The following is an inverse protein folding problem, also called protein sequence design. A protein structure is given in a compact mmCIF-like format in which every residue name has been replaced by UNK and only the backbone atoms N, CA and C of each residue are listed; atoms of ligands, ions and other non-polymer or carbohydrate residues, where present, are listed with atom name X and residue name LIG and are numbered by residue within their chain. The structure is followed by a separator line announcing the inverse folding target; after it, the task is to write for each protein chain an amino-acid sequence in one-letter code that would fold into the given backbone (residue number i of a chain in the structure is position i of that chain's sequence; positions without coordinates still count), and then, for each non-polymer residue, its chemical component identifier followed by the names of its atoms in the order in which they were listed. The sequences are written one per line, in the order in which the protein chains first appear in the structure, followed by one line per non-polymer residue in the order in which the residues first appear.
data_IF_129162975771
#
_entry.id   IF_129162975771
#
_cell.length_a   1.000
_cell.length_b   1.000
_cell.length_c   1.000
_cell.angle_alpha   90.00
_cell.angle_beta   90.00
_cell.angle_gamma   90.00
#
_symmetry.space_group_name_H-M   'P 1'
#
loop_
_entity.id
_entity.type
_entity.pdbx_description
1 polymer ?
#
# COMPACT_ATOMS: atom_id res chain seq x y z
N UNK A 1 5.28 -43.42 20.13
CA UNK A 1 3.75 -44.66 20.66
C UNK A 1 3.99 -45.74 19.96
N UNK A 2 2.92 -46.07 19.70
CA UNK A 2 3.20 -47.50 19.49
C UNK A 2 3.66 -47.64 17.71
N UNK A 3 4.18 -48.76 16.99
CA UNK A 3 4.76 -49.16 16.42
C UNK A 3 3.57 -48.53 14.73
N UNK A 4 3.81 -47.52 14.23
CA UNK A 4 3.18 -46.72 13.22
C UNK A 4 4.42 -46.10 11.78
N UNK A 5 4.28 -45.74 10.82
CA UNK A 5 5.21 -45.03 10.03
C UNK A 5 5.65 -43.66 10.22
N UNK A 6 4.97 -43.24 11.36
CA UNK A 6 5.48 -42.05 11.77
C UNK A 6 6.70 -42.19 12.69
N UNK A 7 6.71 -43.49 13.25
CA UNK A 7 7.89 -44.49 14.48
C UNK A 7 9.39 -44.63 13.21
N UNK A 8 9.01 -44.93 12.28
CA UNK A 8 10.25 -45.38 11.02
C UNK A 8 11.32 -44.50 10.86
N UNK A 9 12.75 -44.94 10.65
CA UNK A 9 13.57 -44.25 10.92
C UNK A 9 13.54 -43.81 9.14
N UNK A 10 13.71 -42.46 8.66
CA UNK A 10 13.62 -41.79 7.40
C UNK A 10 12.35 -41.81 7.21
N UNK A 11 11.23 -41.76 7.93
CA UNK A 11 9.92 -41.74 7.78
C UNK A 11 9.79 -39.92 7.80
N UNK A 12 9.28 -39.27 6.27
CA UNK A 12 8.64 -38.35 6.15
C UNK A 12 7.64 -37.99 5.48
N UNK A 13 6.81 -37.39 6.13
CA UNK A 13 5.46 -36.52 4.88
C UNK A 13 5.75 -35.05 4.93
N UNK A 14 5.48 -34.86 3.47
CA UNK A 14 5.08 -33.56 3.83
C UNK A 14 3.77 -33.06 4.34
N UNK A 15 3.93 -31.56 4.38
CA UNK A 15 2.63 -31.53 5.36
C UNK A 15 1.04 -31.30 4.68
N UNK A 16 1.24 -31.25 3.36
CA UNK A 16 0.15 -31.31 2.64
C UNK A 16 -0.48 -32.82 1.86
N UNK A 17 0.35 -33.47 2.76
CA UNK A 17 -0.04 -35.38 2.16
C UNK A 17 -1.20 -35.67 3.37
N UNK A 18 -2.44 -36.11 2.42
CA UNK A 18 -3.11 -36.63 2.91
C UNK A 18 -3.95 -38.46 2.77
N UNK A 19 -2.81 -38.71 3.29
CA UNK A 19 -2.63 -40.31 2.94
C UNK A 19 -2.81 -41.12 1.47
N UNK A 20 -2.25 -40.13 0.45
CA UNK A 20 -2.89 -41.42 -0.88
C UNK A 20 -4.12 -40.61 -1.57
N UNK A 21 -4.90 -39.54 -0.92
CA UNK A 21 -5.74 -38.83 -1.86
C UNK A 21 -5.12 -37.23 -2.13
N UNK A 22 -5.30 -36.79 -3.21
CA UNK A 22 -4.66 -35.72 -4.21
C UNK A 22 -4.89 -34.37 -2.83
N UNK A 23 -3.79 -33.94 -2.53
CA UNK A 23 -3.49 -32.91 -2.25
C UNK A 23 -4.44 -31.54 -1.93
N UNK A 24 -4.94 -30.99 -0.96
CA UNK A 24 -5.50 -29.49 -1.26
C UNK A 24 -5.60 -28.53 -2.45
N UNK A 25 -4.46 -28.30 -1.85
CA UNK A 25 -3.60 -27.23 -3.30
C UNK A 25 -3.62 -27.41 -4.83
N UNK A 26 -3.81 -28.76 -4.95
CA UNK A 26 -4.30 -29.24 -6.26
C UNK A 26 -5.41 -29.56 -6.54
N UNK A 27 -6.29 -29.57 -5.73
CA UNK A 27 -8.00 -29.23 -6.22
C UNK A 27 -8.63 -28.34 -6.09
N UNK A 28 -7.96 -27.15 -5.44
CA UNK A 28 -8.63 -26.13 -5.55
C UNK A 28 -7.62 -25.32 -6.90
N UNK A 29 -8.42 -24.77 -7.61
CA UNK A 29 -8.15 -24.11 -8.91
C UNK A 29 -7.30 -22.86 -8.80
N UNK A 30 -6.35 -22.62 -9.25
CA UNK A 30 -5.19 -21.37 -9.45
C UNK A 30 -6.12 -20.29 -9.98
N UNK A 31 -6.53 -19.12 -9.09
CA UNK A 31 -7.80 -17.98 -9.65
C UNK A 31 -6.31 -17.05 -10.03
N UNK A 32 -6.65 -16.76 -10.94
CA UNK A 32 -6.06 -15.13 -11.97
C UNK A 32 -4.40 -15.25 -11.88
N UNK A 33 -4.17 -14.08 -12.50
CA UNK A 33 -2.59 -13.54 -12.56
C UNK A 33 -1.91 -12.99 -11.63
N UNK A 34 -1.08 -13.04 -10.66
CA UNK A 34 -0.34 -12.14 -9.77
C UNK A 34 0.32 -11.19 -10.34
N UNK A 35 0.34 -9.44 -10.67
CA UNK A 35 1.41 -8.97 -11.11
C UNK A 35 2.10 -8.52 -10.18
N UNK A 36 3.69 -8.69 -10.20
CA UNK A 36 4.61 -8.82 -9.25
C UNK A 36 4.79 -7.39 -9.47
N UNK A 37 4.76 -6.63 -10.62
CA UNK A 37 5.26 -5.29 -10.71
C UNK A 37 4.27 -3.81 -10.83
N UNK A 38 2.67 -4.09 -9.75
CA UNK A 38 1.76 -3.85 -9.70
C UNK A 38 2.31 -2.45 -8.33
N UNK A 39 1.67 -1.81 -8.58
CA UNK A 39 2.05 -0.08 -8.04
C UNK A 39 1.61 -1.04 -6.38
N UNK A 40 2.26 -0.16 -5.66
CA UNK A 40 1.95 -0.60 -4.17
C UNK A 40 1.65 1.04 -3.83
N UNK A 41 0.07 0.95 -3.27
CA UNK A 41 -0.50 2.10 -2.80
C UNK A 41 -0.37 2.31 -1.30
N UNK A 42 -0.32 2.92 -0.34
CA UNK A 42 -0.65 3.31 1.03
C UNK A 42 -1.77 3.88 0.90
N UNK A 43 -2.88 3.08 1.69
CA UNK A 43 -4.13 3.44 2.44
C UNK A 43 -3.37 4.12 3.69
N UNK A 44 -3.88 5.72 4.16
CA UNK A 44 -3.91 6.00 5.68
C UNK A 44 -5.48 6.72 5.79
N UNK A 45 -6.27 6.32 6.80
CA UNK A 45 -7.43 6.64 7.36
C UNK A 45 -7.69 8.22 7.73
N UNK A 46 -8.51 8.78 7.50
CA UNK A 46 -8.74 10.17 8.11
C UNK A 46 -8.08 10.06 10.00
N UNK A 47 -9.37 9.16 10.68
CA UNK A 47 -8.51 9.15 11.89
C UNK A 47 -6.98 8.86 12.12
N UNK A 48 -6.16 8.41 11.46
CA UNK A 48 -5.12 8.05 11.80
C UNK A 48 -4.39 9.60 11.63
N UNK A 49 -4.59 10.19 10.70
CA UNK A 49 -4.33 11.94 10.37
C UNK A 49 -4.79 12.33 12.56
N UNK A 50 -5.99 12.35 12.41
CA UNK A 50 -6.79 13.04 13.37
C UNK A 50 -5.79 12.27 14.68
N UNK A 51 -5.36 11.77 14.79
CA UNK A 51 -4.38 11.09 15.92
C UNK A 51 -2.99 11.63 16.02
N UNK A 52 -2.46 11.60 14.67
CA UNK A 52 -0.99 11.97 14.49
C UNK A 52 -0.16 13.52 14.27
N UNK A 53 -1.21 14.52 14.00
CA UNK A 53 -0.72 15.66 13.57
C UNK A 53 -1.76 16.38 14.75
N UNK A 54 -1.33 17.73 15.13
CA UNK A 54 -1.98 18.85 15.91
C UNK A 54 -3.11 19.91 14.36
N UNK A 55 -3.55 20.55 14.65
CA UNK A 55 -4.73 21.29 13.89
C UNK A 55 -3.64 22.41 13.12
N UNK A 56 -4.10 22.34 12.24
CA UNK A 56 -3.19 23.49 11.18
C UNK A 56 -1.98 23.14 10.40
N UNK A 57 -1.48 21.48 11.13
CA UNK A 57 -0.04 20.83 10.19
C UNK A 57 -0.58 20.84 9.09
N UNK A 58 0.72 20.70 7.80
CA UNK A 58 1.03 20.38 6.14
C UNK A 58 1.18 18.67 6.22
N UNK A 59 -0.10 17.59 6.13
CA UNK A 59 0.54 16.33 6.28
C UNK A 59 0.79 16.29 4.17
N UNK A 60 2.06 16.52 4.79
CA UNK A 60 2.62 15.81 3.33
C UNK A 60 3.24 14.50 2.88
N UNK A 61 3.50 13.87 2.07
CA UNK A 61 4.17 12.42 2.33
C UNK A 61 5.22 12.74 2.90
N UNK A 62 6.24 13.40 2.41
CA UNK A 62 7.44 13.50 3.69
C UNK A 62 7.33 13.32 5.20
N UNK A 63 6.30 14.69 5.44
CA UNK A 63 5.97 14.26 6.91
C UNK A 63 5.59 13.21 7.28
N UNK A 64 4.72 12.26 6.36
CA UNK A 64 3.95 10.83 7.06
C UNK A 64 4.89 10.01 7.07
N UNK A 65 5.97 10.00 5.75
CA UNK A 65 7.25 8.95 6.34
C UNK A 65 8.27 9.55 7.80
N UNK A 66 8.54 10.91 7.79
CA UNK A 66 9.21 11.34 9.17
C UNK A 66 8.20 10.43 10.52
N UNK A 67 7.11 10.82 10.37
CA UNK A 67 6.18 10.70 11.91
C UNK A 67 5.64 9.77 11.77
N UNK A 68 5.89 8.64 10.94
CA UNK A 68 5.77 7.10 11.21
C UNK A 68 4.98 6.59 10.88
N UNK A 69 3.81 7.34 10.44
CA UNK A 69 2.40 6.76 9.96
C UNK A 69 2.43 6.06 9.08
N UNK A 70 3.40 6.43 7.80
CA UNK A 70 2.97 5.55 6.45
C UNK A 70 4.41 5.50 6.13
N UNK A 71 5.28 4.44 7.43
CA UNK A 71 6.63 3.65 6.99
C UNK A 71 6.23 2.87 5.75
N UNK A 72 7.87 2.90 5.44
CA UNK A 72 7.49 1.53 4.39
C UNK A 72 7.94 1.89 3.01
N UNK A 73 8.25 0.94 2.05
CA UNK A 73 8.09 1.62 0.29
C UNK A 73 6.98 1.31 -0.26
N UNK A 74 6.63 2.57 -0.87
CA UNK A 74 5.15 2.81 -1.76
C UNK A 74 5.38 3.53 -2.46
N UNK A 75 4.41 3.88 -3.78
CA UNK A 75 4.20 4.34 -4.88
C UNK A 75 3.64 5.27 -4.85
N UNK A 76 2.56 5.26 -3.90
CA UNK A 76 1.43 6.29 -4.14
C UNK A 76 0.40 6.30 -3.09
N UNK A 77 -0.10 7.11 -2.29
CA UNK A 77 -0.93 7.73 -1.06
C UNK A 77 -1.93 7.63 -1.45
N UNK A 78 -2.67 6.90 -0.71
CA UNK A 78 -4.30 7.38 -1.03
C UNK A 78 -4.95 7.33 0.21
N UNK A 79 -5.98 8.60 0.59
CA UNK A 79 -6.42 9.07 1.70
C UNK A 79 -8.04 8.51 1.47
N UNK A 80 -8.24 7.57 2.85
CA UNK A 80 -9.87 6.96 2.96
C UNK A 80 -10.21 7.82 4.01
N UNK A 81 -11.87 7.72 4.03
CA UNK A 81 -12.60 8.09 5.00
C UNK A 81 -13.48 7.63 6.42
N UNK A 82 -12.05 6.43 6.53
CA UNK A 82 -12.34 6.21 8.00
C UNK A 82 -12.35 7.03 8.97
N UNK A 83 -13.17 6.86 9.88
CA UNK A 83 -12.70 7.36 11.28
C UNK A 83 -13.62 8.81 11.14
N UNK A 84 -13.23 9.87 12.07
CA UNK A 84 -13.86 11.31 12.31
C UNK A 84 -12.85 12.24 12.66
N UNK A 85 -12.57 13.32 11.97
CA UNK A 85 -11.71 14.79 11.75
C UNK A 85 -12.33 15.51 12.26
N UNK A 86 -11.74 16.72 13.51
CA UNK A 86 -12.03 17.40 14.05
C UNK A 86 -11.31 18.58 13.92
N UNK A 87 -9.75 18.35 13.39
CA UNK A 87 -8.72 19.27 13.26
C UNK A 87 -8.59 19.76 11.44
N UNK A 88 -9.01 20.93 11.48
CA UNK A 88 -8.26 21.43 10.44
C UNK A 88 -7.06 21.18 9.78
N UNK A 89 -6.55 20.31 8.80
CA UNK A 89 -5.34 20.09 8.07
C UNK A 89 -5.51 19.90 6.87
N UNK A 90 -4.13 20.36 6.32
CA UNK A 90 -3.78 20.35 5.14
C UNK A 90 -2.99 19.74 4.21
N UNK A 91 -4.09 18.57 3.85
CA UNK A 91 -3.72 17.61 3.33
C UNK A 91 -3.11 17.06 1.52
N UNK A 92 -1.87 16.59 1.97
CA UNK A 92 -1.07 16.65 0.59
C UNK A 92 -0.91 15.35 -0.08
N UNK A 93 -1.71 14.48 -1.06
CA UNK A 93 -1.56 12.71 -1.25
C UNK A 93 -1.91 13.15 -2.81
N UNK A 94 -1.70 11.35 -3.09
CA UNK A 94 -1.84 11.26 -4.78
C UNK A 94 -3.51 11.32 -4.74
N UNK A 95 -4.01 10.18 -4.04
CA UNK A 95 -5.21 10.38 -4.39
C UNK A 95 -6.09 10.59 -3.27
N UNK A 96 -7.51 10.82 -2.86
CA UNK A 96 -8.20 10.84 -2.07
C UNK A 96 -9.94 9.92 -2.54
N UNK A 97 -10.59 9.32 -1.58
CA UNK A 97 -11.68 8.80 -1.32
C UNK A 97 -12.27 9.66 -1.07
N UNK A 98 -13.81 10.09 -1.96
CA UNK A 98 -14.92 10.86 -1.99
C UNK A 98 -14.91 11.12 -0.67
N UNK A 99 -15.56 10.19 0.21
CA UNK A 99 -15.77 10.18 1.59
C UNK A 99 -14.51 11.05 2.37
N UNK A 100 -13.27 10.42 1.76
CA UNK A 100 -12.40 11.25 2.92
C UNK A 100 -11.75 12.87 2.48
N UNK A 101 -12.10 13.46 0.88
CA UNK A 101 -12.81 14.85 0.88
C UNK A 101 -13.66 15.47 1.30
N UNK A 102 -14.23 14.82 1.53
CA UNK A 102 -15.77 15.91 2.34
C UNK A 102 -15.29 16.00 3.65
N UNK A 103 -15.11 14.58 4.24
CA UNK A 103 -14.52 15.07 5.68
C UNK A 103 -13.29 15.98 5.70
N UNK A 104 -12.76 16.00 5.16
CA UNK A 104 -11.46 17.06 5.57
C UNK A 104 -12.04 18.33 5.06
N UNK A 105 -12.83 18.75 3.81
CA UNK A 105 -12.96 20.06 3.69
C UNK A 105 -14.31 20.46 4.57
N UNK A 106 -15.29 19.70 5.66
CA UNK A 106 -16.16 19.24 5.93
C UNK A 106 -15.30 20.04 7.57
N UNK A 107 -14.63 19.85 7.89
CA UNK A 107 -13.20 20.10 9.00
C UNK A 107 -12.77 21.09 8.61
N UNK A 108 -12.87 21.83 7.88
CA UNK A 108 -12.13 23.48 7.52
C UNK A 108 -10.83 23.15 6.80
N UNK A 109 -10.17 21.85 6.60
CA UNK A 109 -8.94 21.30 6.16
C UNK A 109 -8.96 22.23 4.35
N UNK A 110 -7.82 21.67 3.83
CA UNK A 110 -7.54 21.67 2.23
C UNK A 110 -6.80 20.15 1.76
N UNK A 111 -7.25 20.48 0.85
CA UNK A 111 -7.45 18.97 -0.22
C UNK A 111 -6.09 19.58 -1.22
N UNK A 112 -5.23 18.70 -1.29
CA UNK A 112 -4.14 19.45 -2.26
C UNK A 112 -3.96 17.97 -3.04
N UNK A 113 -4.09 16.97 -4.39
CA UNK A 113 -3.44 16.56 -5.22
C UNK A 113 -2.11 16.96 -5.82
N UNK A 114 -1.61 15.64 -5.59
CA UNK A 114 -0.01 15.50 -5.81
C UNK A 114 0.33 14.95 -7.03
N UNK A 115 0.91 14.87 -8.57
CA UNK A 115 0.59 14.27 -9.72
C UNK A 115 1.67 13.15 -9.13
N UNK A 116 0.87 11.59 -9.28
CA UNK A 116 1.98 10.77 -9.04
C UNK A 116 2.59 10.74 -10.14
N UNK A 117 3.93 9.73 -10.40
CA UNK A 117 4.63 9.63 -11.36
C UNK A 117 3.77 9.10 -12.67
N UNK A 118 4.33 10.33 -13.48
CA UNK A 118 3.43 10.52 -14.87
C UNK A 118 2.83 9.23 -15.63
N UNK A 119 2.19 9.19 -15.90
CA UNK A 119 1.38 7.77 -16.29
C UNK A 119 2.17 8.31 -17.98
N UNK A 120 2.69 6.61 -18.26
CA UNK A 120 3.34 6.25 -19.71
C UNK A 120 2.18 6.76 -20.98
N UNK A 121 2.13 7.63 -21.92
CA UNK A 121 1.60 8.13 -22.39
C UNK A 121 2.08 7.27 -23.73
N UNK A 122 0.97 6.25 -24.03
CA UNK A 122 0.78 5.17 -24.99
C UNK A 122 1.45 6.03 -26.40
N UNK A 123 2.58 5.96 -26.67
CA UNK A 123 3.70 6.28 -28.40
C UNK A 123 4.72 7.19 -27.95
N UNK A 124 4.49 7.52 -26.56
CA UNK A 124 5.69 8.71 -26.80
C UNK A 124 6.99 8.17 -26.02
N UNK A 125 7.86 8.05 -26.55
CA UNK A 125 9.19 8.01 -25.97
C UNK A 125 9.61 8.76 -24.75
N UNK A 126 10.60 8.52 -23.69
CA UNK A 126 10.55 8.80 -22.35
C UNK A 126 11.90 9.55 -22.74
N UNK A 127 11.87 11.14 -22.68
CA UNK A 127 12.73 12.04 -23.27
C UNK A 127 13.74 11.60 -22.15
N UNK A 128 15.32 11.53 -22.47
CA UNK A 128 16.49 11.39 -21.15
C UNK A 128 16.87 12.59 -21.33
N UNK A 129 17.19 13.47 -19.96
CA UNK A 129 17.16 14.75 -19.68
C UNK A 129 18.48 14.28 -19.56
N UNK A 130 19.71 14.94 -20.25
CA UNK A 130 21.02 14.34 -20.20
C UNK A 130 22.05 15.26 -19.53
N UNK A 131 20.88 16.31 -18.88
CA UNK A 131 21.88 17.60 -18.73
C UNK A 131 21.93 18.00 -17.19
N UNK A 132 22.00 17.44 -16.06
CA UNK A 132 22.70 17.19 -14.82
C UNK A 132 24.08 16.62 -14.64
N UNK A 133 24.66 15.95 -15.64
CA UNK A 133 26.11 15.67 -14.85
C UNK A 133 26.94 16.23 -15.98
N UNK A 134 26.90 17.39 -16.45
CA UNK A 134 27.97 18.91 -16.96
C UNK A 134 27.94 20.13 -16.37
N UNK A 135 28.57 19.78 -15.08
CA UNK A 135 29.26 21.06 -14.91
C UNK A 135 30.53 20.55 -14.27
N UNK A 136 31.65 21.60 -14.14
CA UNK A 136 32.44 20.72 -13.67
C UNK A 136 33.11 21.07 -12.13
#
# INVERSE_FOLDING_TARGET
GHKGQGQLAGWSAPSIFEGGRSPIIRRVPKRGFNNRHGKIVKSINVSDLESAFEAGADVTPELLRTSGVAKGIWHELKILGDGEISKSLSVSAHRFSKQAREKILAAGGSVSEVPGPAALVKGQKKVRNTEQSASP
#
